data_IF_040180676945
#
_entry.id   IF_040180676945
#
_cell.length_a   1.000
_cell.length_b   1.000
_cell.length_c   1.000
_cell.angle_alpha   90.00
_cell.angle_beta   90.00
_cell.angle_gamma   90.00
#
_symmetry.space_group_name_H-M   'P 1'
#
loop_
_entity.id
_entity.type
_entity.pdbx_description
1 polymer ?
#
# COMPACT_ATOMS: atom_id res chain seq x y z
N UNK A 1 0.77 64.41 15.77
CA UNK A 1 1.63 63.25 15.27
C UNK A 1 0.56 62.01 16.50
N UNK A 2 0.01 61.42 15.20
CA UNK A 2 -0.98 60.06 15.13
C UNK A 2 -0.48 59.03 14.99
N UNK A 3 0.06 58.23 15.90
CA UNK A 3 0.93 57.09 15.65
C UNK A 3 -0.43 55.78 15.15
N UNK A 4 0.03 55.35 14.35
CA UNK A 4 -1.10 54.00 13.86
C UNK A 4 -0.55 52.64 13.62
N UNK A 5 -0.75 52.36 15.42
CA UNK A 5 0.03 50.33 15.11
C UNK A 5 -1.16 49.64 14.40
N UNK A 6 -0.82 49.43 13.28
CA UNK A 6 -1.15 47.98 12.37
C UNK A 6 -0.91 46.65 13.02
N UNK A 7 -2.20 46.56 13.46
CA UNK A 7 -2.18 45.06 14.05
C UNK A 7 -1.96 44.28 12.80
N UNK A 8 -1.02 43.41 12.42
CA UNK A 8 -1.22 42.28 12.23
C UNK A 8 -1.15 40.92 12.56
N UNK A 9 -3.04 40.73 11.85
CA UNK A 9 -3.18 39.68 12.60
C UNK A 9 -2.72 38.74 11.74
N UNK A 10 -1.63 37.43 12.45
CA UNK A 10 -1.18 36.24 11.60
C UNK A 10 -1.94 35.31 12.15
N UNK A 11 -2.65 35.26 10.69
CA UNK A 11 -3.86 34.11 10.21
C UNK A 11 -2.63 32.85 10.72
N UNK A 12 -3.02 31.73 11.76
CA UNK A 12 -2.59 30.39 11.86
C UNK A 12 -3.31 30.09 11.41
N UNK A 13 -3.56 29.34 10.01
CA UNK A 13 -3.88 28.19 9.09
C UNK A 13 -4.19 27.04 9.99
N UNK A 14 -5.29 26.49 10.03
CA UNK A 14 -5.40 25.08 10.84
C UNK A 14 -4.87 23.91 10.22
N UNK A 15 -3.69 23.47 10.94
CA UNK A 15 -3.05 21.99 10.14
C UNK A 15 -4.20 21.56 9.80
N UNK A 16 -4.55 21.06 8.45
CA UNK A 16 -5.88 19.70 8.34
C UNK A 16 -5.12 18.61 9.00
N UNK A 17 -5.15 18.03 10.03
CA UNK A 17 -4.73 17.16 10.06
C UNK A 17 -5.86 15.93 10.15
N UNK A 18 -5.08 15.46 8.68
CA UNK A 18 -6.02 14.05 7.94
C UNK A 18 -6.27 12.68 8.94
N UNK A 19 -7.51 12.91 9.53
CA UNK A 19 -7.78 11.99 10.10
C UNK A 19 -8.30 10.27 9.99
N UNK A 20 -7.90 9.19 10.30
CA UNK A 20 -8.61 7.96 9.39
C UNK A 20 -9.89 8.14 9.43
N UNK A 21 -10.46 7.57 8.02
CA UNK A 21 -11.82 7.03 8.18
C UNK A 21 -12.28 6.35 8.86
N UNK A 22 -11.65 5.28 9.79
CA UNK A 22 -12.29 4.46 10.02
C UNK A 22 -11.28 3.31 11.19
N UNK A 23 -11.63 3.07 12.46
CA UNK A 23 -10.40 2.03 13.35
C UNK A 23 -9.50 1.44 12.10
N UNK A 24 -10.11 0.68 11.15
CA UNK A 24 -9.37 -0.55 10.59
C UNK A 24 -9.01 0.26 9.76
N UNK A 25 -8.86 1.87 9.00
CA UNK A 25 -7.47 1.99 7.98
C UNK A 25 -6.37 2.59 8.35
N UNK A 26 -5.40 2.89 7.71
CA UNK A 26 -4.12 3.16 7.21
C UNK A 26 -3.70 3.89 6.30
N UNK A 27 -2.83 4.92 6.34
CA UNK A 27 -2.59 5.59 5.50
C UNK A 27 -1.31 4.57 4.36
N UNK A 28 -1.45 4.45 3.67
CA UNK A 28 -0.68 3.55 2.60
C UNK A 28 1.09 4.07 2.38
N UNK A 29 0.74 5.19 2.38
CA UNK A 29 2.58 5.82 2.57
C UNK A 29 3.15 5.30 4.00
N UNK A 30 2.45 5.17 5.14
CA UNK A 30 2.90 4.77 6.18
C UNK A 30 2.72 3.16 6.32
N UNK A 31 2.60 2.67 5.50
CA UNK A 31 2.89 0.84 5.60
C UNK A 31 4.44 0.54 5.14
N UNK A 32 5.12 0.07 6.11
CA UNK A 32 6.38 -0.08 5.83
C UNK A 32 6.51 -1.36 5.11
N UNK A 33 5.88 -2.40 5.39
CA UNK A 33 6.39 -3.71 5.21
C UNK A 33 5.01 -4.54 5.01
N UNK A 34 5.11 -5.13 3.65
CA UNK A 34 3.83 -6.62 3.77
C UNK A 34 4.43 -8.18 4.05
N UNK A 35 4.23 -8.86 4.52
CA UNK A 35 3.91 -10.47 4.80
C UNK A 35 2.74 -10.67 3.89
N UNK A 36 3.30 -11.60 2.73
CA UNK A 36 2.42 -11.88 1.77
C UNK A 36 2.50 -13.73 1.58
N UNK A 37 1.20 -14.48 1.73
CA UNK A 37 1.69 -15.97 2.03
C UNK A 37 0.80 -16.90 0.87
N UNK A 38 1.08 -17.64 0.21
CA UNK A 38 0.77 -18.42 -0.38
C UNK A 38 -0.51 -19.01 0.74
N UNK A 39 -1.37 -19.25 -0.46
CA UNK A 39 -2.59 -20.20 0.44
C UNK A 39 -3.50 -19.24 1.29
N UNK A 40 -3.17 -18.17 1.40
CA UNK A 40 -4.27 -16.72 2.19
C UNK A 40 -4.96 -16.42 1.25
N UNK A 41 -6.44 -15.89 1.79
CA UNK A 41 -7.12 -15.19 0.96
C UNK A 41 -6.84 -13.41 1.94
N UNK A 42 -7.00 -12.41 1.00
CA UNK A 42 -6.64 -11.11 1.33
C UNK A 42 -8.01 -10.87 2.25
N UNK A 43 -8.19 -10.06 3.18
CA UNK A 43 -9.32 -9.59 3.99
C UNK A 43 -9.75 -8.77 2.95
N UNK A 44 -11.20 -8.38 2.98
CA UNK A 44 -11.83 -7.38 2.17
C UNK A 44 -13.06 -6.69 2.55
N UNK A 45 -13.34 -5.93 2.27
CA UNK A 45 -15.10 -4.59 2.74
C UNK A 45 -15.28 -4.36 1.66
N UNK A 46 -15.25 -3.84 0.57
CA UNK A 46 -16.00 -3.56 -0.17
C UNK A 46 -16.21 -4.45 -1.40
N UNK A 47 -14.64 -5.23 -1.72
CA UNK A 47 -14.92 -6.53 -2.83
C UNK A 47 -14.88 -7.55 -2.00
N UNK A 48 -14.95 -8.56 -3.02
CA UNK A 48 -14.48 -10.44 -2.69
C UNK A 48 -12.82 -10.16 -2.32
N UNK A 49 -12.83 -11.27 -1.90
CA UNK A 49 -11.48 -11.66 -1.10
C UNK A 49 -10.63 -12.68 -2.46
N UNK A 50 -9.57 -11.91 -2.65
CA UNK A 50 -8.50 -12.84 -3.55
C UNK A 50 -7.13 -13.20 -3.11
N UNK A 51 -6.74 -14.31 -3.32
CA UNK A 51 -5.42 -14.45 -3.00
C UNK A 51 -4.16 -13.51 -2.78
N UNK A 52 -3.55 -13.68 -1.43
CA UNK A 52 -2.78 -12.80 -1.31
C UNK A 52 -1.14 -13.00 -2.26
N UNK A 53 -1.26 -13.92 -2.92
CA UNK A 53 0.08 -13.73 -3.98
C UNK A 53 -0.47 -14.50 -5.30
N UNK A 54 -0.90 -14.14 -6.25
CA UNK A 54 -0.97 -14.18 -8.07
C UNK A 54 0.20 -14.14 -8.74
N UNK A 55 0.26 -15.28 -9.44
CA UNK A 55 1.15 -15.09 -10.63
C UNK A 55 0.92 -14.95 -11.71
N UNK A 56 1.02 -13.95 -12.28
CA UNK A 56 1.17 -12.95 -13.90
C UNK A 56 2.11 -13.13 -14.40
N UNK A 57 2.42 -14.39 -15.30
CA UNK A 57 3.53 -14.82 -16.34
C UNK A 57 3.24 -15.10 -17.76
N UNK A 58 4.59 -15.04 -18.31
CA UNK A 58 4.05 -15.61 -20.15
C UNK A 58 3.46 -16.44 -20.41
N UNK A 59 3.24 -17.62 -19.32
CA UNK A 59 2.35 -18.99 -19.21
C UNK A 59 2.05 -19.17 -18.05
N UNK A 60 1.03 -19.99 -18.05
CA UNK A 60 -0.01 -20.49 -16.51
C UNK A 60 1.40 -21.60 -16.21
N UNK A 61 2.16 -22.41 -17.23
CA UNK A 61 3.20 -23.21 -17.35
C UNK A 61 3.90 -23.15 -16.31
N UNK A 62 4.85 -22.02 -16.16
CA UNK A 62 6.00 -21.65 -15.59
C UNK A 62 5.01 -21.10 -14.25
N UNK A 63 4.06 -20.06 -13.63
CA UNK A 63 3.62 -20.12 -12.58
C UNK A 63 3.11 -20.89 -11.67
N UNK A 64 2.85 -22.29 -12.39
CA UNK A 64 2.62 -23.88 -11.70
C UNK A 64 3.89 -24.40 -11.82
N UNK A 65 5.32 -24.11 -12.35
CA UNK A 65 6.34 -24.55 -11.52
C UNK A 65 6.51 -24.85 -10.23
N UNK A 66 6.43 -23.78 -10.07
CA UNK A 66 7.04 -22.93 -8.56
C UNK A 66 5.97 -21.79 -7.79
N UNK A 67 5.61 -22.24 -6.53
CA UNK A 67 4.99 -20.29 -6.47
C UNK A 67 5.58 -20.50 -4.80
N UNK A 68 6.15 -19.00 -4.43
CA UNK A 68 6.47 -18.91 -3.24
C UNK A 68 5.60 -18.74 -2.02
N UNK A 69 6.03 -19.52 -1.05
CA UNK A 69 5.06 -20.07 0.09
C UNK A 69 5.26 -18.55 0.77
N UNK A 70 6.24 -17.93 0.86
CA UNK A 70 5.93 -16.16 1.59
C UNK A 70 6.88 -14.98 0.73
N UNK A 71 6.09 -14.10 0.48
CA UNK A 71 6.59 -12.81 -0.20
C UNK A 71 7.03 -11.67 0.81
N UNK A 72 8.20 -10.90 0.68
CA UNK A 72 7.88 -9.55 1.63
C UNK A 72 8.00 -8.48 0.73
N UNK A 73 7.32 -7.49 0.94
CA UNK A 73 7.28 -6.47 0.45
C UNK A 73 7.58 -5.10 0.81
N UNK A 74 8.74 -4.38 0.90
CA UNK A 74 9.61 -3.41 1.75
C UNK A 74 8.78 -2.02 0.93
N UNK A 75 8.15 -1.01 1.52
CA UNK A 75 8.54 0.59 0.87
C UNK A 75 9.49 0.96 0.93
N UNK A 76 10.17 1.52 -0.18
CA UNK A 76 11.15 2.21 -0.41
C UNK A 76 11.09 3.78 -0.72
N UNK A 77 9.69 4.09 0.23
CA UNK A 77 9.45 5.84 0.22
C UNK A 77 8.33 5.66 -1.40
N UNK A 78 8.30 6.78 -1.69
CA UNK A 78 7.43 7.24 -2.90
C UNK A 78 8.15 7.80 -4.43
N UNK A 79 7.50 8.07 -5.78
CA UNK A 79 8.25 8.54 -6.95
C UNK A 79 7.62 10.20 -6.44
N UNK A 80 6.49 10.53 -7.29
CA UNK A 80 5.66 11.49 -7.81
C UNK A 80 5.06 12.42 -6.87
N UNK A 81 4.24 11.85 -5.65
CA UNK A 81 3.12 12.00 -4.59
C UNK A 81 3.24 11.09 -3.53
N UNK A 82 2.74 11.35 -2.12
CA UNK A 82 3.04 10.38 -1.04
C UNK A 82 2.20 9.15 -1.40
N UNK A 83 1.45 8.91 -2.12
CA UNK A 83 0.73 7.67 -2.57
C UNK A 83 1.18 6.88 -3.65
N UNK A 84 2.05 6.82 -4.40
CA UNK A 84 2.55 7.03 -5.38
C UNK A 84 4.08 5.46 -4.56
N UNK A 85 3.71 4.58 -3.91
CA UNK A 85 4.72 3.84 -2.74
C UNK A 85 5.30 2.85 -3.94
N UNK A 86 6.44 2.77 -3.67
CA UNK A 86 7.65 2.67 -4.43
C UNK A 86 7.31 0.80 -3.77
N UNK A 87 7.33 -0.36 -4.13
CA UNK A 87 7.72 -1.50 -3.26
C UNK A 87 8.82 -2.26 -3.80
N UNK A 88 9.45 -3.04 -2.84
CA UNK A 88 10.52 -3.83 -3.22
C UNK A 88 10.21 -5.26 -2.41
N UNK A 89 9.95 -6.19 -3.82
CA UNK A 89 9.61 -7.21 -2.77
C UNK A 89 10.63 -8.71 -3.41
N UNK A 90 10.90 -9.43 -2.18
CA UNK A 90 11.69 -10.53 -1.90
C UNK A 90 10.70 -11.68 -1.93
N UNK A 91 11.18 -12.77 -2.09
CA UNK A 91 10.56 -14.06 -1.80
C UNK A 91 12.12 -15.38 -2.21
N UNK A 92 11.79 -16.60 -1.07
CA UNK A 92 13.15 -17.29 -1.40
C UNK A 92 12.06 -18.61 -2.59
N UNK A 93 13.44 -18.71 -3.44
CA UNK A 93 12.97 -19.01 -5.23
C UNK A 93 14.19 -20.08 -4.99
N UNK A 94 13.91 -21.35 -5.94
CA UNK A 94 15.07 -21.96 -6.42
C UNK A 94 15.72 -21.36 -7.24
N UNK A 95 16.93 -22.04 -7.57
CA UNK A 95 18.37 -20.63 -8.51
C UNK A 95 17.84 -20.73 -9.80
N UNK A 96 17.06 -21.89 -10.19
CA UNK A 96 16.32 -21.50 -11.73
C UNK A 96 15.48 -20.68 -11.94
N UNK A 97 14.86 -19.80 -10.49
CA UNK A 97 13.87 -18.97 -10.87
C UNK A 97 14.05 -17.69 -10.44
N UNK A 98 13.23 -16.33 -10.80
CA UNK A 98 13.66 -15.24 -10.49
C UNK A 98 12.58 -14.62 -10.47
N UNK A 99 12.27 -13.69 -9.32
CA UNK A 99 11.10 -12.74 -9.55
C UNK A 99 11.51 -11.48 -10.89
N UNK A 100 9.99 -11.76 -11.42
CA UNK A 100 9.85 -10.61 -12.78
C UNK A 100 9.25 -9.43 -12.02
N UNK A 101 8.52 -8.39 -12.72
CA UNK A 101 8.02 -7.17 -12.08
C UNK A 101 6.82 -7.68 -10.98
N UNK A 102 7.26 -7.11 -9.90
CA UNK A 102 6.17 -7.00 -8.83
C UNK A 102 4.96 -5.93 -8.49
N UNK A 103 3.37 -6.23 -8.39
CA UNK A 103 3.17 -5.33 -8.75
C UNK A 103 2.39 -5.41 -7.30
N UNK A 104 2.36 -4.57 -5.87
CA UNK A 104 1.07 -4.90 -5.03
C UNK A 104 0.12 -3.97 -4.97
N UNK A 105 -1.10 -4.53 -4.82
CA UNK A 105 -2.59 -4.21 -5.15
C UNK A 105 -3.25 -3.85 -3.50
N UNK A 106 -3.81 -2.95 -2.90
CA UNK A 106 -4.36 -2.52 -2.10
C UNK A 106 -5.92 -2.39 -2.29
N UNK A 107 -6.83 -2.79 -1.44
CA UNK A 107 -8.12 -1.99 -0.88
C UNK A 107 -8.36 -0.99 -0.44
N UNK A 108 -8.52 0.12 -1.33
CA UNK A 108 -8.78 1.45 -0.71
C UNK A 108 -10.26 1.65 -0.11
N UNK A 109 -10.02 2.19 1.29
CA UNK A 109 -11.01 2.12 2.40
C UNK A 109 -12.72 2.43 2.34
N UNK A 110 -12.59 3.68 1.16
CA UNK A 110 -13.40 4.29 0.49
C UNK A 110 -14.05 3.93 -0.63
N UNK A 111 -13.52 4.24 -1.64
CA UNK A 111 -13.02 3.56 -3.25
C UNK A 111 -11.52 3.09 -3.41
N UNK A 112 -11.30 3.10 -4.73
CA UNK A 112 -10.41 2.79 -5.37
C UNK A 112 -9.01 3.75 -5.06
N UNK A 113 -9.46 5.07 -4.88
CA UNK A 113 -8.40 6.09 -5.14
C UNK A 113 -7.76 6.95 -3.74
N UNK A 114 -8.89 5.79 -2.72
CA UNK A 114 -8.31 6.31 -0.99
C UNK A 114 -6.92 5.67 -0.75
N UNK A 115 -6.41 7.01 -0.70
CA UNK A 115 -5.09 6.73 0.03
C UNK A 115 -5.35 6.29 1.66
N UNK A 116 -6.53 6.09 1.70
CA UNK A 116 -6.89 5.56 3.27
C UNK A 116 -6.90 3.77 2.72
N UNK A 117 -5.93 2.96 3.41
CA UNK A 117 -6.49 1.30 2.75
C UNK A 117 -7.00 0.78 4.13
N UNK A 118 -7.69 -0.02 3.67
CA UNK A 118 -8.16 -1.18 4.80
C UNK A 118 -6.73 -2.44 5.24
N UNK A 119 -6.44 -1.86 6.40
CA UNK A 119 -5.24 -2.48 7.77
C UNK A 119 -5.84 -4.11 7.68
N UNK A 120 -5.27 -4.81 7.40
CA UNK A 120 -5.22 -6.37 8.02
C UNK A 120 -4.61 -7.24 6.65
N UNK A 121 -5.00 -8.38 6.21
CA UNK A 121 -4.44 -9.44 5.38
C UNK A 121 -4.15 -8.73 3.55
N UNK A 122 -4.89 -7.72 3.62
CA UNK A 122 -5.67 -7.73 2.34
C UNK A 122 -4.77 -6.96 1.18
N UNK A 123 -3.40 -7.73 1.11
CA UNK A 123 -2.37 -7.07 0.01
C UNK A 123 -2.00 -8.26 -0.35
N UNK A 124 -2.34 -7.77 -2.01
CA UNK A 124 -2.32 -8.70 -3.06
C UNK A 124 -0.41 -8.61 -4.27
#
# INVERSE_FOLDING_TARGET
>A
MRLLLALTTLLIAPAICDTPPGRDAILLSNVNTLTLHAHRMTSARRVSPIPQLSCAGPSKKICNLYQPEVMRCTNQGHDYDVEDVQWTCKADLPPEFKLGATDVICEGYRDADDKWILKGELWS
#
